data_IF_583827953429
#
_entry.id   IF_583827953429
#
_cell.length_a   1.000
_cell.length_b   1.000
_cell.length_c   1.000
_cell.angle_alpha   90.00
_cell.angle_beta   90.00
_cell.angle_gamma   90.00
#
_symmetry.space_group_name_H-M   'P 1'
#
loop_
_entity.id
_entity.type
_entity.pdbx_description
1 polymer ?
#
# COMPACT_ATOMS: atom_id res chain seq x y z
N UNK A 1 16.30 -0.93 -21.61
CA UNK A 1 16.33 -1.64 -19.80
C UNK A 1 14.85 -2.22 -19.59
N UNK A 2 14.56 -2.95 -18.87
CA UNK A 2 13.38 -3.66 -19.08
C UNK A 2 12.44 -2.74 -18.20
N UNK A 3 12.86 -2.36 -16.56
CA UNK A 3 12.40 -1.96 -15.50
C UNK A 3 13.08 -1.11 -14.68
N UNK A 4 12.02 0.22 -14.48
CA UNK A 4 12.45 1.03 -13.69
C UNK A 4 11.61 1.15 -12.65
N UNK A 5 12.04 0.30 -11.14
CA UNK A 5 11.33 0.57 -9.57
C UNK A 5 11.49 2.07 -8.81
N UNK A 6 9.80 2.47 -9.04
CA UNK A 6 9.83 3.77 -8.33
C UNK A 6 9.61 3.81 -6.77
N UNK A 7 10.18 4.19 -5.93
CA UNK A 7 10.05 4.19 -4.50
C UNK A 7 9.85 5.37 -3.54
N UNK A 8 8.63 5.59 -3.00
CA UNK A 8 8.40 6.86 -2.14
C UNK A 8 8.51 6.61 -0.52
N UNK A 9 9.53 7.33 -0.17
CA UNK A 9 9.48 7.04 1.51
C UNK A 9 9.37 8.15 2.38
N UNK A 10 9.06 8.19 3.56
CA UNK A 10 8.33 9.36 4.33
C UNK A 10 8.54 8.56 5.89
N UNK A 11 9.53 8.73 6.55
CA UNK A 11 9.99 8.08 7.80
C UNK A 11 9.77 6.74 7.91
N UNK A 12 10.70 5.75 7.03
CA UNK A 12 10.72 4.26 7.12
C UNK A 12 11.83 3.59 6.69
N UNK A 13 12.83 3.93 7.51
CA UNK A 13 14.37 3.78 7.54
C UNK A 13 14.67 2.40 7.19
N UNK A 14 14.23 1.92 8.41
CA UNK A 14 14.54 -0.10 7.94
C UNK A 14 13.52 -0.62 6.94
N UNK A 15 12.56 -0.24 6.93
CA UNK A 15 11.67 -1.09 5.97
C UNK A 15 12.03 -0.64 4.35
N UNK A 16 12.26 0.90 4.17
CA UNK A 16 13.32 1.16 2.83
C UNK A 16 14.20 0.41 2.52
N UNK A 17 14.92 0.40 3.78
CA UNK A 17 16.08 -0.64 3.44
C UNK A 17 15.96 -2.33 3.08
N UNK A 18 14.98 -2.99 3.31
CA UNK A 18 14.48 -4.04 3.05
C UNK A 18 14.06 -3.96 2.13
N UNK A 19 12.91 -3.17 1.94
CA UNK A 19 12.43 -2.66 0.36
C UNK A 19 13.51 -2.88 -0.74
N UNK A 20 14.65 -1.76 -0.46
CA UNK A 20 15.66 -1.77 -1.63
C UNK A 20 16.58 -2.92 -1.77
N UNK A 21 17.25 -3.89 -0.88
CA UNK A 21 17.59 -5.27 -1.21
C UNK A 21 16.41 -6.34 -1.77
N UNK A 22 15.24 -6.56 -1.57
CA UNK A 22 14.56 -7.48 -1.84
C UNK A 22 14.51 -6.98 -3.62
N UNK A 23 13.96 -5.55 -3.57
CA UNK A 23 13.90 -4.90 -5.13
C UNK A 23 15.38 -5.17 -6.35
N UNK A 24 16.50 -5.49 -5.44
CA UNK A 24 17.97 -5.55 -6.04
C UNK A 24 18.03 -7.13 -6.25
N UNK A 25 17.89 -7.92 -5.58
CA UNK A 25 17.55 -9.14 -5.69
C UNK A 25 16.31 -9.80 -6.46
N UNK A 26 15.44 -9.02 -6.92
CA UNK A 26 14.18 -9.03 -7.58
C UNK A 26 15.15 -9.14 -9.08
N UNK A 27 15.71 -8.11 -9.29
CA UNK A 27 16.44 -7.43 -10.25
C UNK A 27 16.93 -8.29 -10.94
N UNK A 28 18.20 -9.25 -10.18
CA UNK A 28 19.07 -10.10 -10.78
C UNK A 28 18.40 -10.38 -11.95
N UNK A 29 19.27 -10.45 -13.03
CA UNK A 29 19.34 -10.86 -14.41
C UNK A 29 18.11 -10.17 -15.65
N UNK A 30 17.90 -8.86 -14.64
CA UNK A 30 17.33 -7.92 -15.75
C UNK A 30 17.93 -6.60 -15.32
N UNK A 31 17.51 -5.81 -16.87
CA UNK A 31 18.02 -4.63 -17.02
C UNK A 31 17.43 -3.99 -16.55
N UNK A 32 17.59 -3.24 -14.73
CA UNK A 32 17.16 -2.69 -14.51
C UNK A 32 17.38 -1.17 -13.45
N UNK A 33 16.81 -0.42 -13.32
CA UNK A 33 17.26 0.49 -12.48
C UNK A 33 15.90 1.15 -11.00
N UNK A 34 16.52 1.54 -9.80
CA UNK A 34 15.79 1.74 -8.94
C UNK A 34 15.77 3.14 -8.38
N UNK A 35 14.75 3.75 -8.51
CA UNK A 35 14.55 5.52 -8.43
C UNK A 35 13.64 5.73 -6.92
N UNK A 36 14.48 6.25 -5.56
CA UNK A 36 13.80 6.43 -4.26
C UNK A 36 13.62 7.57 -4.18
N UNK A 37 12.42 8.28 -4.43
CA UNK A 37 12.05 9.46 -3.52
C UNK A 37 11.82 9.58 -1.98
N UNK A 38 12.69 10.45 -1.44
CA UNK A 38 12.61 10.63 0.00
C UNK A 38 11.97 12.30 0.10
N UNK A 39 10.24 12.08 0.25
CA UNK A 39 9.47 12.95 0.72
C UNK A 39 9.68 13.71 1.98
N UNK A 40 10.84 14.25 1.98
CA UNK A 40 11.21 14.80 3.14
C UNK A 40 11.29 14.59 4.59
N UNK A 41 11.75 12.89 4.42
CA UNK A 41 11.47 12.53 6.12
C UNK A 41 12.01 12.91 7.17
N UNK A 42 13.08 14.13 6.85
CA UNK A 42 13.56 15.00 8.18
C UNK A 42 14.36 14.55 9.33
N UNK A 43 14.80 12.80 9.10
CA UNK A 43 15.12 12.33 10.21
C UNK A 43 16.82 11.31 9.70
N UNK A 44 16.99 10.52 10.44
CA UNK A 44 18.07 10.04 9.68
C UNK A 44 18.17 8.64 8.78
N UNK A 45 17.13 8.96 7.85
CA UNK A 45 16.89 7.72 6.57
C UNK A 45 17.50 7.88 5.71
N UNK A 46 17.82 8.98 5.49
CA UNK A 46 18.81 9.42 4.40
C UNK A 46 20.70 9.08 4.71
N UNK A 47 20.88 9.47 5.51
CA UNK A 47 22.25 9.43 6.00
C UNK A 47 22.43 7.49 6.08
N UNK A 48 21.59 7.22 6.79
CA UNK A 48 21.13 5.70 6.81
C UNK A 48 21.03 4.61 5.33
N UNK A 49 20.04 5.13 4.65
CA UNK A 49 20.00 4.18 3.33
C UNK A 49 21.09 4.18 2.45
N UNK A 50 21.16 5.87 1.94
CA UNK A 50 21.80 6.06 0.87
C UNK A 50 23.58 5.33 0.98
N UNK A 51 24.60 5.85 1.53
CA UNK A 51 26.20 4.97 1.58
C UNK A 51 25.08 3.49 0.98
N UNK A 52 24.71 2.43 1.83
CA UNK A 52 24.61 1.31 1.24
C UNK A 52 23.84 0.83 0.36
N UNK A 53 23.67 1.68 -0.78
CA UNK A 53 23.09 1.41 -2.14
C UNK A 53 23.61 2.37 -3.39
N UNK A 54 24.71 2.47 -3.24
CA UNK A 54 25.12 3.42 -4.59
C UNK A 54 24.88 3.55 -5.89
N UNK A 55 24.07 2.04 -6.01
CA UNK A 55 23.87 1.82 -7.71
C UNK A 55 21.92 2.28 -7.68
N UNK A 56 21.55 3.34 -6.24
CA UNK A 56 19.96 3.44 -6.57
C UNK A 56 20.37 5.06 -6.82
N UNK A 57 19.10 5.21 -7.17
CA UNK A 57 19.21 6.94 -7.90
C UNK A 57 18.31 7.48 -6.33
N UNK A 58 18.28 8.37 -5.63
CA UNK A 58 17.48 9.36 -4.84
C UNK A 58 17.66 10.46 -5.61
N UNK A 59 16.04 10.74 -4.66
CA UNK A 59 15.43 12.12 -5.39
C UNK A 59 15.18 12.60 -3.90
N UNK A 60 16.10 13.80 -3.56
CA UNK A 60 15.26 13.86 -1.63
C UNK A 60 14.56 15.67 -1.94
N UNK A 61 13.57 15.44 -1.34
CA UNK A 61 12.27 16.80 -1.37
C UNK A 61 12.52 17.48 -0.14
N UNK A 62 12.49 19.23 -0.34
CA UNK A 62 12.71 19.99 1.04
C UNK A 62 11.60 20.20 1.38
N UNK A 63 10.22 19.42 1.24
CA UNK A 63 8.94 19.36 1.70
C UNK A 63 8.29 18.50 1.38
N UNK A 64 6.88 17.54 1.95
CA UNK A 64 6.13 16.58 2.00
C UNK A 64 5.21 16.66 0.78
N UNK A 65 5.24 16.68 -0.45
CA UNK A 65 4.51 17.39 -1.93
C UNK A 65 3.41 15.99 -1.87
N UNK A 66 3.29 15.10 -0.96
CA UNK A 66 2.29 13.90 -1.41
C UNK A 66 3.01 13.13 -1.72
N UNK A 67 2.13 11.58 -2.01
CA UNK A 67 1.97 10.67 -2.85
C UNK A 67 2.35 10.55 -4.39
N UNK A 68 1.02 11.23 -4.28
CA UNK A 68 1.26 11.49 -6.40
C UNK A 68 2.28 12.05 -6.67
N UNK A 69 2.72 13.30 -6.60
CA UNK A 69 3.73 14.09 -6.54
C UNK A 69 5.05 13.23 -6.78
N UNK A 70 5.30 13.00 -5.48
CA UNK A 70 6.65 12.25 -5.47
C UNK A 70 6.88 11.29 -6.08
N UNK A 71 5.45 10.21 -6.38
CA UNK A 71 6.07 9.21 -7.48
C UNK A 71 6.17 9.68 -9.50
N UNK A 72 5.12 10.73 -9.52
CA UNK A 72 5.28 11.53 -10.96
C UNK A 72 6.66 11.87 -11.11
N UNK A 73 7.78 12.34 -9.80
CA UNK A 73 9.03 13.01 -10.58
C UNK A 73 9.83 11.46 -10.68
N UNK A 74 9.76 10.47 -10.17
CA UNK A 74 10.36 9.39 -10.62
C UNK A 74 10.28 8.49 -11.53
N UNK A 75 8.60 8.47 -12.22
CA UNK A 75 7.85 8.17 -13.35
C UNK A 75 8.04 9.35 -14.67
N UNK A 76 8.53 10.54 -14.47
CA UNK A 76 8.70 11.12 -15.32
C UNK A 76 10.45 11.25 -15.86
N UNK A 77 10.81 10.34 -15.09
CA UNK A 77 12.45 10.04 -15.35
C UNK A 77 12.45 7.98 -15.81
N UNK A 78 11.14 7.33 -15.90
CA UNK A 78 12.04 6.38 -15.71
C UNK A 78 12.35 5.94 -17.28
N UNK A 79 13.07 5.18 -17.12
CA UNK A 79 14.09 4.42 -18.42
C UNK A 79 13.52 3.22 -18.56
N UNK A 80 12.93 2.28 -18.23
CA UNK A 80 12.58 1.50 -18.35
C UNK A 80 10.89 0.93 -19.02
N UNK A 81 11.18 0.06 -19.86
CA UNK A 81 10.01 -0.43 -20.77
C UNK A 81 8.75 -0.79 -19.76
N UNK A 82 8.70 -1.33 -18.76
CA UNK A 82 7.54 -1.20 -17.47
C UNK A 82 8.32 -0.49 -16.44
N UNK A 83 7.37 0.39 -15.77
CA UNK A 83 7.74 1.00 -13.87
C UNK A 83 6.70 0.07 -13.63
N UNK A 84 7.34 -0.27 -12.07
CA UNK A 84 6.95 -0.89 -11.01
C UNK A 84 7.07 0.24 -10.02
N UNK A 85 5.92 0.95 -9.46
CA UNK A 85 5.60 1.18 -8.04
C UNK A 85 5.16 1.06 -7.24
N UNK A 86 5.99 0.73 -6.51
CA UNK A 86 6.51 -0.09 -4.96
C UNK A 86 6.43 0.80 -3.75
N UNK A 87 5.53 0.32 -2.78
CA UNK A 87 5.74 1.07 -1.39
C UNK A 87 6.73 0.67 -0.70
N UNK A 88 7.75 1.36 0.35
CA UNK A 88 8.49 1.47 1.10
C UNK A 88 8.67 0.06 2.41
N UNK A 89 7.56 -0.19 2.31
CA UNK A 89 6.94 -1.34 3.27
C UNK A 89 6.97 -2.49 2.73
N UNK A 90 7.34 -2.78 1.41
CA UNK A 90 6.92 -4.06 0.70
C UNK A 90 8.01 -5.01 0.60
N UNK A 91 8.13 -5.95 0.60
CA UNK A 91 8.99 -7.46 0.31
C UNK A 91 8.69 -7.89 -1.30
N UNK A 92 9.43 -8.02 -2.01
CA UNK A 92 8.97 -8.51 -3.41
C UNK A 92 10.03 -10.14 -3.44
N UNK A 93 10.11 -11.15 -4.52
CA UNK A 93 10.65 -12.19 -4.98
C UNK A 93 10.78 -11.68 -6.53
N UNK A 94 11.92 -12.16 -6.93
CA UNK A 94 12.41 -12.52 -8.49
C UNK A 94 11.04 -12.72 -9.03
N UNK A 95 9.71 -13.74 -9.01
CA UNK A 95 8.84 -14.07 -9.71
C UNK A 95 8.05 -12.76 -9.48
N UNK A 96 7.95 -11.51 -8.80
CA UNK A 96 7.26 -10.63 -8.19
C UNK A 96 7.31 -9.49 -9.55
N UNK A 97 8.68 -10.04 -10.43
CA UNK A 97 8.86 -9.17 -11.68
C UNK A 97 8.74 -9.92 -12.44
N UNK A 98 9.48 -11.30 -12.59
CA UNK A 98 8.96 -12.25 -14.18
C UNK A 98 8.03 -12.28 -14.31
N UNK A 99 7.10 -12.71 -13.90
CA UNK A 99 5.75 -13.60 -13.91
C UNK A 99 5.00 -11.88 -14.68
N UNK A 100 4.95 -10.65 -14.30
CA UNK A 100 4.08 -9.47 -14.34
C UNK A 100 4.82 -9.08 -16.26
N UNK A 101 6.12 -9.32 -16.19
CA UNK A 101 6.67 -9.47 -17.72
C UNK A 101 6.29 -10.79 -18.39
N UNK A 102 6.59 -11.91 -18.46
CA UNK A 102 5.89 -12.63 -19.05
C UNK A 102 4.66 -12.60 -19.39
N UNK A 103 3.55 -11.82 -18.62
CA UNK A 103 2.10 -11.69 -18.94
C UNK A 103 2.02 -10.35 -19.75
N UNK A 104 2.55 -9.49 -19.57
CA UNK A 104 2.60 -8.43 -20.24
C UNK A 104 3.02 -7.93 -21.45
N UNK A 105 3.90 -9.61 -21.96
CA UNK A 105 4.50 -9.86 -23.39
C UNK A 105 3.31 -10.40 -23.78
N UNK A 106 2.42 -11.77 -23.55
CA UNK A 106 1.61 -12.46 -23.47
C UNK A 106 0.16 -11.47 -23.75
N UNK A 107 -0.28 -10.43 -22.95
CA UNK A 107 -1.32 -9.32 -23.43
C UNK A 107 -0.89 -8.07 -23.80
N UNK A 108 -1.04 -7.15 -24.77
CA UNK A 108 -1.08 -6.77 -25.09
C UNK A 108 -1.80 -5.38 -24.68
N UNK A 109 -3.30 -5.53 -24.28
CA UNK A 109 -4.01 -4.48 -23.73
C UNK A 109 -3.75 -4.55 -22.23
N UNK A 110 -2.95 -5.74 -21.59
CA UNK A 110 -2.55 -5.18 -20.07
C UNK A 110 -1.80 -4.02 -20.18
N UNK A 111 -2.37 -3.16 -19.21
CA UNK A 111 -1.72 -1.91 -19.04
C UNK A 111 -0.80 -1.69 -17.70
N UNK A 112 -1.23 -2.04 -16.69
CA UNK A 112 -0.69 -2.50 -15.84
C UNK A 112 -1.33 -3.89 -15.09
N UNK A 113 -0.62 -4.06 -13.62
CA UNK A 113 -0.55 -5.56 -12.93
C UNK A 113 -0.56 -5.37 -11.55
N UNK A 114 -0.91 -5.78 -10.60
CA UNK A 114 -1.25 -6.12 -9.41
C UNK A 114 -1.05 -7.21 -8.74
N UNK A 115 -0.78 -7.49 -7.98
CA UNK A 115 -0.11 -9.02 -7.03
C UNK A 115 -1.01 -8.67 -5.90
N UNK A 116 -0.85 -10.71 -5.80
CA UNK A 116 -1.54 -11.41 -4.42
C UNK A 116 -0.39 -10.71 -3.00
N UNK A 117 -1.47 -9.75 -2.72
CA UNK A 117 -0.54 -9.22 -1.37
C UNK A 117 -0.85 -9.61 0.10
N UNK A 118 0.27 -10.00 0.66
CA UNK A 118 0.00 -10.93 2.15
C UNK A 118 0.52 -9.73 3.37
N UNK A 119 0.28 -10.06 4.61
CA UNK A 119 0.40 -8.75 5.71
C UNK A 119 1.32 -9.49 6.48
N UNK A 120 2.45 -8.94 7.17
CA UNK A 120 3.42 -9.57 8.09
C UNK A 120 2.83 -10.96 8.93
N UNK A 121 1.70 -11.63 8.99
CA UNK A 121 1.00 -12.69 9.40
C UNK A 121 0.84 -13.59 8.45
N UNK A 122 1.34 -13.29 7.33
CA UNK A 122 0.63 -14.34 6.13
C UNK A 122 -0.80 -14.04 6.16
N UNK A 123 -1.72 -13.38 5.96
CA UNK A 123 -2.67 -13.08 5.81
C UNK A 123 -2.97 -12.28 4.74
N UNK A 124 -4.19 -12.65 3.23
CA UNK A 124 -4.40 -12.00 2.35
C UNK A 124 -5.06 -10.96 2.50
N UNK A 125 -4.32 -9.68 1.84
CA UNK A 125 -4.72 -8.21 1.76
C UNK A 125 -6.32 -7.61 0.18
N UNK A 126 -7.24 -7.89 1.03
CA UNK A 126 -8.55 -7.88 0.28
C UNK A 126 -8.05 -6.57 -0.86
N UNK A 127 -7.35 -5.46 -0.43
CA UNK A 127 -7.49 -4.54 -1.39
C UNK A 127 -5.93 -5.00 -2.56
N UNK A 128 -5.43 -6.27 -2.52
CA UNK A 128 -5.65 -6.88 -3.77
C UNK A 128 -6.04 -6.98 -5.23
N UNK A 129 -7.38 -6.79 -5.16
CA UNK A 129 -8.40 -6.91 -5.55
C UNK A 129 -9.42 -5.98 -5.72
N UNK A 130 -9.52 -5.33 -6.07
CA UNK A 130 -10.78 -4.30 -6.44
C UNK A 130 -11.25 -3.55 -7.73
N UNK A 131 -13.36 -3.34 -7.42
CA UNK A 131 -13.85 -2.78 -8.16
C UNK A 131 -13.85 -1.30 -7.89
N UNK A 132 -14.28 -0.58 -8.94
CA UNK A 132 -14.63 0.91 -9.38
C UNK A 132 -15.39 1.25 -8.46
N UNK A 133 -15.27 2.05 -7.42
CA UNK A 133 -16.61 2.70 -6.29
C UNK A 133 -17.06 3.06 -7.00
N UNK A 134 -18.13 2.28 -7.64
CA UNK A 134 -19.35 3.29 -8.04
C UNK A 134 -20.55 3.73 -7.22
N UNK A 135 -21.02 4.66 -7.23
CA UNK A 135 -22.32 4.79 -6.46
C UNK A 135 -22.89 3.72 -5.33
N UNK A 136 -23.57 2.63 -6.48
CA UNK A 136 -23.86 1.28 -5.45
C UNK A 136 -22.90 0.38 -4.77
N UNK A 137 -21.57 0.24 -5.42
CA UNK A 137 -20.91 -0.30 -4.64
C UNK A 137 -20.03 0.38 -3.19
N UNK A 138 -20.14 1.66 -3.81
CA UNK A 138 -19.45 2.67 -2.06
C UNK A 138 -20.88 2.55 -1.29
N UNK A 139 -22.36 2.55 -1.69
CA UNK A 139 -23.23 2.85 -0.74
C UNK A 139 -23.05 1.16 -0.11
N UNK A 140 -23.11 0.11 -0.45
CA UNK A 140 -23.05 -1.45 -0.08
C UNK A 140 -21.73 -1.55 1.14
N UNK A 141 -20.96 -0.63 0.90
CA UNK A 141 -19.37 -0.87 1.18
C UNK A 141 -19.57 0.29 2.99
N UNK A 142 -20.20 1.53 2.86
CA UNK A 142 -20.67 2.21 3.92
C UNK A 142 -21.44 1.74 4.83
N UNK A 143 -23.07 0.91 4.36
CA UNK A 143 -23.95 0.54 5.05
C UNK A 143 -23.70 -0.49 5.35
N UNK A 144 -22.14 -1.48 5.21
CA UNK A 144 -21.92 -2.65 5.69
C UNK A 144 -22.42 -3.82 5.22
N UNK A 145 -23.56 -3.48 4.14
CA UNK A 145 -23.71 -4.93 2.79
C UNK A 145 -23.01 -5.99 2.46
N UNK A 146 -21.49 -5.27 2.48
CA UNK A 146 -20.15 -6.12 1.81
C UNK A 146 -19.83 -6.73 3.19
N UNK A 147 -20.17 -6.43 4.16
CA UNK A 147 -19.60 -7.32 5.56
C UNK A 147 -20.72 -8.56 5.95
N UNK A 148 -22.04 -7.68 5.64
CA UNK A 148 -23.02 -8.75 5.77
C UNK A 148 -23.58 -10.35 4.84
N UNK A 149 -22.68 -9.63 3.06
CA UNK A 149 -22.82 -10.86 2.04
C UNK A 149 -21.08 -10.55 1.62
N UNK A 150 -20.54 -11.21 2.41
CA UNK A 150 -19.32 -10.74 1.80
C UNK A 150 -18.27 -11.62 0.61
N UNK A 151 -19.66 -12.55 -0.05
CA UNK A 151 -19.24 -13.41 -1.34
C UNK A 151 -20.45 -13.18 -2.76
N UNK A 152 -21.28 -12.07 -2.40
CA UNK A 152 -22.30 -11.56 -2.61
C UNK A 152 -21.96 -10.87 -4.00
N UNK A 153 -21.84 -11.40 -5.83
CA UNK A 153 -21.15 -10.10 -7.03
C UNK A 153 -22.22 -9.07 -6.49
N UNK A 154 -23.50 -8.83 -6.24
CA UNK A 154 -23.74 -7.61 -5.97
C UNK A 154 -23.51 -6.75 -5.03
N UNK A 155 -23.57 -7.39 -3.58
CA UNK A 155 -22.85 -6.37 -2.53
C UNK A 155 -21.56 -6.25 -1.74
N UNK A 156 -20.52 -7.21 -2.43
CA UNK A 156 -19.61 -7.67 -2.18
C UNK A 156 -18.28 -7.24 -3.30
N UNK A 157 -18.94 -6.41 -4.53
CA UNK A 157 -18.26 -5.86 -5.39
C UNK A 157 -17.27 -5.29 -5.08
N UNK A 158 -16.72 -4.42 -4.01
CA UNK A 158 -15.42 -3.38 -4.11
C UNK A 158 -14.23 -4.24 -3.89
N UNK A 159 -14.13 -5.56 -3.02
CA UNK A 159 -13.32 -6.29 -2.80
C UNK A 159 -12.99 -7.60 -3.73
N UNK A 160 -13.97 -7.73 -4.62
CA UNK A 160 -13.92 -8.90 -5.44
C UNK A 160 -13.81 -10.10 -4.36
N UNK A 161 -14.33 -10.25 -3.42
CA UNK A 161 -14.25 -11.23 -2.64
C UNK A 161 -14.46 -13.21 -3.31
N UNK A 162 -15.33 -12.89 -3.99
CA UNK A 162 -16.28 -13.88 -5.18
C UNK A 162 -15.29 -14.38 -6.38
N UNK A 163 -14.11 -13.75 -6.89
CA UNK A 163 -13.21 -14.27 -7.41
C UNK A 163 -11.71 -14.66 -6.33
N UNK A 164 -11.52 -16.26 -7.08
CA UNK A 164 -10.38 -16.72 -6.78
C UNK A 164 -9.01 -15.91 -6.34
N UNK A 165 -8.66 -16.05 -5.74
CA UNK A 165 -7.34 -15.34 -5.34
C UNK A 165 -6.12 -15.89 -5.59
N UNK A 166 -6.20 -17.08 -6.02
CA UNK A 166 -5.29 -17.86 -6.77
C UNK A 166 -5.10 -18.31 -8.27
N UNK A 167 -5.92 -17.43 -9.20
CA UNK A 167 -5.94 -17.46 -10.17
C UNK A 167 -6.04 -16.04 -10.75
N UNK A 168 -5.34 -15.93 -11.81
CA UNK A 168 -5.16 -14.47 -12.77
C UNK A 168 -6.56 -13.57 -12.75
N UNK A 169 -7.00 -12.42 -12.93
CA UNK A 169 -8.12 -11.90 -12.89
C UNK A 169 -8.24 -10.32 -13.73
N UNK A 170 -9.06 -10.01 -14.59
CA UNK A 170 -9.09 -8.95 -14.94
C UNK A 170 -9.83 -8.33 -13.59
N UNK A 171 -9.28 -7.10 -13.11
CA UNK A 171 -9.71 -6.03 -12.04
C UNK A 171 -9.67 -4.42 -12.47
N UNK A 172 -10.45 -4.07 -12.17
CA UNK A 172 -10.65 -2.15 -12.11
C UNK A 172 -9.89 -1.51 -11.47
N UNK A 173 -9.16 -2.07 -10.66
CA UNK A 173 -8.39 -0.85 -9.40
C UNK A 173 -7.42 -1.82 -8.59
N UNK A 174 -6.23 -1.79 -8.98
CA UNK A 174 -4.65 -1.95 -8.60
C UNK A 174 -4.55 -1.35 -7.07
N UNK A 175 -3.75 -1.71 -6.29
CA UNK A 175 -3.45 -0.97 -4.93
C UNK A 175 -2.10 -0.47 -5.37
N UNK A 176 -2.24 0.78 -4.76
CA UNK A 176 -0.74 1.80 -5.13
C UNK A 176 0.66 1.24 -4.32
N UNK A 177 0.78 0.22 -3.55
CA UNK A 177 1.33 -0.70 -2.63
C UNK A 177 2.35 -1.07 -4.03
N UNK A 178 1.71 -2.16 -5.12
CA UNK A 178 2.32 -2.21 -6.35
C UNK A 178 1.67 -2.19 -7.42
N UNK A 179 2.49 -1.73 -8.27
CA UNK A 179 1.26 -1.47 -9.43
C UNK A 179 2.55 -1.27 -10.84
N UNK A 180 2.55 -2.44 -11.57
CA UNK A 180 3.62 -3.10 -12.75
C UNK A 180 3.16 -2.68 -13.92
N UNK A 181 3.31 -1.58 -14.17
CA UNK A 181 2.74 -0.87 -15.71
C UNK A 181 3.64 -0.42 -16.77
N UNK A 182 3.04 -0.63 -17.97
CA UNK A 182 3.74 0.38 -18.78
C UNK A 182 4.21 1.36 -19.13
N UNK A 183 5.44 1.60 -18.97
CA UNK A 183 6.43 3.07 -19.06
C UNK A 183 5.24 4.02 -19.73
N UNK A 184 4.95 3.73 -20.88
CA UNK A 184 4.84 4.55 -22.23
C UNK A 184 3.58 4.96 -22.15
N UNK A 185 2.59 4.03 -21.66
CA UNK A 185 1.12 4.68 -21.14
C UNK A 185 1.65 5.81 -19.70
N UNK A 186 1.71 5.09 -18.66
CA UNK A 186 2.09 5.76 -17.49
C UNK A 186 2.52 7.10 -17.70
N UNK A 187 3.88 7.57 -18.92
CA UNK A 187 4.21 9.18 -19.47
C UNK A 187 3.25 9.35 -20.12
N UNK A 188 1.86 8.64 -21.16
CA UNK A 188 1.18 9.58 -21.47
C UNK A 188 0.04 9.81 -20.80
N UNK A 189 -0.11 9.56 -19.80
CA UNK A 189 -1.31 9.66 -19.18
C UNK A 189 -1.23 10.62 -18.33
N UNK A 190 0.11 10.82 -17.92
CA UNK A 190 1.19 11.88 -16.76
C UNK A 190 0.67 11.44 -15.58
N UNK A 191 1.27 10.19 -15.47
CA UNK A 191 1.39 9.47 -14.18
C UNK A 191 0.25 10.25 -13.06
N UNK A 192 0.09 9.49 -11.89
CA UNK A 192 -0.65 9.97 -10.88
C UNK A 192 -0.93 11.85 -11.11
N UNK A 193 -2.63 11.62 -10.81
CA UNK A 193 -3.07 13.19 -10.64
C UNK A 193 -2.84 13.49 -9.28
N UNK A 194 -1.84 14.67 -9.50
CA UNK A 194 -1.66 15.61 -8.08
C UNK A 194 -2.43 16.33 -7.25
N UNK A 195 -3.94 15.97 -7.55
CA UNK A 195 -5.13 17.25 -6.96
C UNK A 195 -5.48 15.35 -5.62
N UNK A 196 -4.68 14.70 -5.54
CA UNK A 196 -4.26 13.63 -4.86
C UNK A 196 -3.44 13.49 -4.16
N UNK A 197 -3.60 14.25 -2.51
CA UNK A 197 -2.30 14.22 -1.82
C UNK A 197 -1.93 12.62 -1.56
N UNK A 198 -2.63 12.53 -1.27
CA UNK A 198 -2.59 10.67 -0.10
C UNK A 198 -4.31 10.10 -0.55
N UNK A 199 -4.18 8.81 -1.16
CA UNK A 199 -5.23 8.04 -1.34
C UNK A 199 -6.15 8.33 -2.53
N UNK A 200 -6.38 7.01 -3.10
CA UNK A 200 -7.19 7.43 -3.97
C UNK A 200 -7.06 7.65 -5.31
N UNK A 201 -5.40 8.19 -5.61
CA UNK A 201 -4.80 8.31 -6.73
C UNK A 201 -4.64 6.99 -7.19
N UNK A 202 -4.09 5.91 -6.65
CA UNK A 202 -4.07 4.30 -7.35
C UNK A 202 -5.48 4.33 -8.00
N UNK A 203 -6.71 4.00 -7.65
CA UNK A 203 -8.03 4.08 -8.58
C UNK A 203 -8.27 5.27 -9.46
N UNK A 204 -7.97 6.60 -9.13
CA UNK A 204 -7.41 7.27 -10.56
C UNK A 204 -6.60 6.83 -11.63
N UNK A 205 -5.58 6.63 -11.21
CA UNK A 205 -4.51 5.81 -12.12
C UNK A 205 -5.28 5.15 -12.74
N UNK A 206 -5.63 3.77 -12.06
CA UNK A 206 -5.86 2.48 -12.89
C UNK A 206 -7.62 2.74 -13.42
N UNK A 207 -8.43 3.89 -13.45
CA UNK A 207 -9.28 4.32 -14.06
C UNK A 207 -9.04 5.00 -15.07
N UNK A 208 -7.99 5.88 -15.31
CA UNK A 208 -7.70 6.58 -16.14
C UNK A 208 -6.90 5.65 -17.84
N UNK A 209 -6.35 4.35 -16.83
CA UNK A 209 -5.86 3.35 -17.85
C UNK A 209 -7.03 2.65 -18.50
N UNK A 210 -7.90 2.07 -17.91
CA UNK A 210 -9.03 1.81 -18.46
C UNK A 210 -9.54 2.58 -19.53
N UNK A 211 -9.79 3.73 -19.06
CA UNK A 211 -10.34 4.82 -19.99
C UNK A 211 -9.47 5.40 -21.63
N UNK A 212 -7.99 4.42 -21.76
CA UNK A 212 -7.49 4.59 -22.62
C UNK A 212 -7.27 3.26 -23.04
N UNK A 213 -8.34 2.64 -22.94
CA UNK A 213 -8.65 1.10 -23.58
C UNK A 213 -7.28 0.26 -23.10
N UNK A 214 -6.77 0.37 -22.19
CA UNK A 214 -6.34 -1.34 -21.26
C UNK A 214 -7.03 -1.56 -20.23
N UNK A 215 -6.46 -2.73 -20.21
CA UNK A 215 -7.01 -4.17 -18.76
C UNK A 215 -6.09 -3.66 -17.77
N UNK A 216 -6.55 -3.69 -16.35
CA UNK A 216 -5.70 -4.03 -15.49
C UNK A 216 -5.76 -5.27 -14.81
N UNK A 217 -4.95 -6.04 -14.02
CA UNK A 217 -4.63 -7.30 -13.71
C UNK A 217 -4.31 -7.43 -12.80
N UNK A 218 -4.95 -8.60 -12.16
CA UNK A 218 -4.27 -9.33 -10.47
C UNK A 218 -3.53 -10.63 -10.91
N UNK A 219 -2.34 -10.25 -10.74
CA UNK A 219 -1.88 -12.08 -10.46
C UNK A 219 -1.45 -12.73 -9.73
N UNK A 220 -1.84 -14.02 -9.19
CA UNK A 220 -1.82 -14.82 -8.42
C UNK A 220 0.19 -15.22 -7.70
N UNK A 221 0.86 -14.29 -7.51
CA UNK A 221 2.08 -14.10 -7.10
C UNK A 221 2.21 -13.35 -5.91
N UNK A 222 2.88 -14.03 -4.94
CA UNK A 222 2.64 -13.27 -3.77
C UNK A 222 3.87 -12.70 -3.50
N UNK A 223 3.22 -11.11 -2.65
CA UNK A 223 4.33 -9.98 -2.25
C UNK A 223 4.22 -10.07 -0.57
N UNK A 224 4.70 -9.35 0.15
CA UNK A 224 4.40 -8.83 1.69
C UNK A 224 4.36 -7.40 1.32
N UNK A 225 2.95 -7.26 2.24
CA UNK A 225 3.42 -5.67 2.35
C UNK A 225 3.23 -5.49 3.80
N UNK A 226 3.48 -4.98 4.86
CA UNK A 226 3.47 -4.68 6.28
C UNK A 226 2.83 -3.77 6.21
N UNK A 227 2.42 -3.17 5.88
CA UNK A 227 0.91 -2.04 5.67
C UNK A 227 0.69 -1.16 7.21
N UNK A 228 0.72 0.02 6.82
CA UNK A 228 0.77 0.89 8.37
C UNK A 228 1.73 1.44 8.58
N UNK A 229 2.76 0.97 8.64
CA UNK A 229 4.15 1.44 8.72
C UNK A 229 4.51 3.10 8.69
N UNK A 230 3.52 3.37 7.68
CA UNK A 230 3.84 5.32 7.40
C UNK A 230 2.56 6.07 7.72
N UNK A 231 1.48 5.22 8.15
CA UNK A 231 0.21 5.56 7.97
C UNK A 231 -0.60 5.09 9.64
N UNK A 232 -0.89 5.64 10.26
CA UNK A 232 -2.10 4.93 11.37
C UNK A 232 -3.50 5.30 10.78
N UNK A 233 -3.97 4.16 10.37
CA UNK A 233 -5.49 4.41 10.26
C UNK A 233 -6.62 4.82 10.96
N UNK A 234 -6.55 4.77 12.35
CA UNK A 234 -7.42 5.41 13.33
C UNK A 234 -7.36 6.97 13.28
N UNK A 235 -6.73 7.67 12.49
CA UNK A 235 -6.64 8.90 12.78
C UNK A 235 -7.70 9.36 12.28
N UNK A 236 -8.41 10.30 13.04
CA UNK A 236 -9.34 11.60 11.98
C UNK A 236 -9.41 12.05 10.74
N UNK A 237 -7.56 12.30 10.80
CA UNK A 237 -6.82 13.03 9.24
C UNK A 237 -7.10 11.85 8.21
N UNK A 238 -6.57 10.53 8.74
CA UNK A 238 -6.93 9.45 7.81
C UNK A 238 -8.32 9.43 7.14
N UNK A 239 -9.07 9.86 8.22
CA UNK A 239 -10.52 9.33 7.72
C UNK A 239 -11.02 10.84 6.61
N UNK A 240 -10.74 12.03 7.14
CA UNK A 240 -10.61 13.25 6.05
C UNK A 240 -10.06 13.38 4.86
N UNK A 241 -8.66 12.60 4.64
CA UNK A 241 -8.15 12.86 3.12
C UNK A 241 -8.83 11.67 2.57
N UNK A 242 -9.18 10.53 2.89
CA UNK A 242 -9.48 9.55 2.80
C UNK A 242 -10.93 10.11 1.45
N UNK A 243 -12.09 10.86 2.46
CA UNK A 243 -13.11 11.00 1.98
C UNK A 243 -12.85 12.37 1.11
N UNK A 244 -11.74 13.31 1.23
CA UNK A 244 -11.30 14.19 0.39
C UNK A 244 -11.45 13.30 -1.15
N UNK A 245 -10.51 12.46 -0.98
CA UNK A 245 -10.21 11.27 -2.05
C UNK A 245 -11.03 11.02 -3.36
N UNK A 246 -11.86 10.34 -2.11
CA UNK A 246 -13.61 10.01 -3.00
C UNK A 246 -14.24 11.04 -3.86
N UNK A 247 -14.28 12.55 -3.09
CA UNK A 247 -15.21 13.70 -3.55
C UNK A 247 -14.21 14.03 -4.51
N UNK A 248 -12.88 13.92 -4.52
CA UNK A 248 -12.01 14.39 -6.18
C UNK A 248 -12.11 13.74 -7.21
N UNK A 249 -12.11 12.40 -6.61
CA UNK A 249 -12.31 11.07 -8.04
C UNK A 249 -13.77 11.38 -8.36
N UNK A 250 -14.89 11.73 -7.78
CA UNK A 250 -16.32 11.41 -8.03
C UNK A 250 -16.46 13.16 -8.92
N UNK A 251 -15.77 13.86 -8.20
CA UNK A 251 -16.10 15.31 -9.07
C UNK A 251 -15.51 15.43 -10.72
N UNK A 252 -14.54 14.71 -10.83
CA UNK A 252 -13.19 14.24 -11.79
C UNK A 252 -14.05 13.19 -12.65
N UNK A 253 -14.47 12.42 -12.58
CA UNK A 253 -14.91 11.26 -13.33
C UNK A 253 -15.95 11.08 -13.50
N UNK A 254 -17.08 11.33 -12.82
CA UNK A 254 -18.74 11.04 -12.53
C UNK A 254 -19.72 12.53 -12.08
N UNK A 255 -19.49 13.50 -12.74
CA UNK A 255 -19.86 15.29 -12.31
C UNK A 255 -21.23 15.29 -12.67
N UNK A 256 -22.00 14.25 -13.27
CA UNK A 256 -23.70 14.01 -13.31
C UNK A 256 -24.01 13.45 -11.83
N UNK A 257 -23.36 12.65 -11.20
CA UNK A 257 -23.81 11.84 -9.88
C UNK A 257 -23.08 12.75 -8.39
N UNK A 258 -22.63 13.87 -8.93
CA UNK A 258 -21.88 14.39 -8.11
C UNK A 258 -23.38 15.39 -6.83
N UNK A 259 -24.14 15.09 -7.39
CA UNK A 259 -25.25 15.76 -6.49
C UNK A 259 -26.06 14.41 -5.70
N UNK A 260 -25.73 13.23 -6.41
CA UNK A 260 -26.63 12.29 -5.21
C UNK A 260 -25.72 12.14 -4.05
N UNK A 261 -24.30 11.41 -4.87
CA UNK A 261 -23.29 10.99 -3.97
C UNK A 261 -22.62 11.96 -3.39
N UNK A 262 -21.96 13.50 -3.15
CA UNK A 262 -22.09 14.22 -1.98
C UNK A 262 -22.70 14.61 -0.80
N UNK A 263 -24.00 14.29 -0.75
CA UNK A 263 -25.14 14.07 0.53
C UNK A 263 -24.20 12.50 0.96
N UNK A 264 -24.66 11.39 0.22
CA UNK A 264 -24.56 9.86 0.88
C UNK A 264 -22.91 10.05 1.90
N UNK A 265 -21.89 10.61 0.94
CA UNK A 265 -20.64 10.33 1.77
C UNK A 265 -20.39 11.33 2.52
N UNK A 266 -21.55 12.47 2.75
CA UNK A 266 -21.17 13.43 4.41
C UNK A 266 -22.37 12.91 5.56
N UNK A 267 -23.21 12.13 4.62
CA UNK A 267 -23.63 11.47 5.52
C UNK A 267 -23.10 10.56 6.14
N UNK A 268 -22.58 9.42 5.60
CA UNK A 268 -21.90 8.39 6.04
C UNK A 268 -20.33 8.74 7.07
N UNK A 269 -19.96 9.88 6.40
CA UNK A 269 -18.86 10.84 7.59
C UNK A 269 -19.71 10.90 8.92
N UNK A 270 -20.74 12.00 8.77
CA UNK A 270 -20.93 11.98 9.93
C UNK A 270 -21.89 10.78 11.07
N UNK A 271 -21.90 9.92 10.24
CA UNK A 271 -22.85 8.28 10.83
C UNK A 271 -21.65 7.62 11.73
N UNK A 272 -20.53 7.96 10.67
CA UNK A 272 -19.28 7.17 11.22
C UNK A 272 -18.26 8.00 11.95
N UNK A 273 -18.12 9.18 12.00
CA UNK A 273 -18.14 10.19 13.69
C UNK A 273 -19.45 9.91 14.81
N UNK A 274 -20.43 9.97 14.50
CA UNK A 274 -21.38 9.40 15.59
C UNK A 274 -20.90 8.65 16.29
N UNK A 275 -21.23 7.33 15.46
CA UNK A 275 -20.59 5.83 16.54
C UNK A 275 -19.26 5.95 17.11
N UNK A 276 -18.47 6.98 16.27
CA UNK A 276 -16.93 7.13 16.77
C UNK A 276 -17.32 7.61 18.60
N UNK A 277 -18.12 8.71 18.56
CA UNK A 277 -18.86 9.40 19.66
C UNK A 277 -19.65 8.86 20.59
N UNK A 278 -20.32 7.59 20.19
CA UNK A 278 -21.00 7.07 20.65
C UNK A 278 -20.21 6.10 21.40
N UNK A 279 -19.35 5.32 20.76
CA UNK A 279 -18.66 4.24 21.56
C UNK A 279 -17.62 4.97 22.05
N UNK A 280 -17.26 6.23 22.19
CA UNK A 280 -16.58 6.95 23.36
C UNK A 280 -17.33 6.81 24.41
N UNK A 281 -18.11 7.24 24.74
CA UNK A 281 -19.20 7.84 25.47
C UNK A 281 -19.75 6.38 26.51
N UNK A 282 -20.03 5.02 25.57
CA UNK A 282 -20.18 3.91 25.87
C UNK A 282 -18.75 3.62 26.68
N UNK A 283 -17.98 3.40 26.19
CA UNK A 283 -16.83 3.12 27.08
C UNK A 283 -16.42 3.75 27.66
N UNK A 284 -16.92 4.86 28.08
CA UNK A 284 -16.61 5.80 29.51
C UNK A 284 -18.06 5.53 30.31
N UNK A 285 -18.95 4.98 30.09
CA UNK A 285 -19.85 4.58 30.53
C UNK A 285 -19.97 3.52 31.34
N UNK A 286 -20.01 2.53 30.21
CA UNK A 286 -19.82 0.73 31.00
C UNK A 286 -18.47 0.65 31.12
N UNK A 287 -17.64 0.84 29.80
CA UNK A 287 -16.22 0.30 30.22
C UNK A 287 -15.38 0.26 31.30
N UNK A 288 -15.81 -1.04 32.10
CA UNK A 288 -14.27 -1.79 32.68
C UNK A 288 -12.95 -0.93 32.87
N UNK A 289 -12.26 -0.15 33.14
CA UNK A 289 -11.04 0.52 33.03
C UNK A 289 -9.95 -0.35 32.67
N UNK A 290 -10.17 -0.77 31.64
CA UNK A 290 -8.59 -1.18 30.82
C UNK A 290 -7.72 -0.18 31.34
N UNK A 291 -7.00 -0.60 32.11
CA UNK A 291 -5.50 -0.31 32.70
C UNK A 291 -4.91 0.15 31.26
N UNK A 292 -4.42 1.16 30.94
CA UNK A 292 -3.32 1.66 29.93
C UNK A 292 -2.68 0.21 29.42
N UNK A 293 -2.89 -0.83 28.35
CA UNK A 293 -1.59 -1.94 28.50
C UNK A 293 -0.16 -0.99 28.42
N UNK A 294 0.45 -0.78 29.03
CA UNK A 294 2.07 -0.23 29.34
C UNK A 294 2.09 -1.13 28.73
N UNK A 295 2.81 -0.34 27.11
CA UNK A 295 3.88 -1.22 26.67
C UNK A 295 4.75 -2.16 26.89
N UNK A 296 4.15 -2.90 27.16
CA UNK A 296 4.87 -4.45 27.66
C UNK A 296 5.22 -5.39 26.39
N UNK A 297 5.29 -5.03 25.27
CA UNK A 297 6.24 -5.62 24.06
C UNK A 297 7.38 -6.21 24.69
N UNK A 298 7.21 -7.23 25.45
CA UNK A 298 8.50 -7.67 25.54
C UNK A 298 9.18 -8.27 23.96
N UNK A 299 10.66 -8.20 24.15
CA UNK A 299 11.14 -8.41 23.08
C UNK A 299 11.43 -10.11 23.08
N UNK A 300 11.48 -10.37 21.79
CA UNK A 300 11.65 -11.64 21.40
C UNK A 300 13.17 -12.05 20.75
N UNK A 301 14.12 -12.34 20.63
CA UNK A 301 15.29 -12.35 20.12
C UNK A 301 15.44 -14.14 19.68
N UNK A 302 15.59 -13.86 18.49
CA UNK A 302 15.90 -15.42 17.88
C UNK A 302 16.76 -15.20 17.43
N UNK A 303 18.03 -15.44 18.34
CA UNK A 303 19.56 -15.88 17.38
C UNK A 303 20.21 -16.94 18.46
N UNK A 304 21.40 -17.20 17.65
CA UNK A 304 22.14 -18.87 18.55
C UNK A 304 22.87 -17.95 20.01
N UNK A 305 23.05 -16.86 19.53
CA UNK A 305 24.06 -16.14 20.92
C UNK A 305 23.05 -14.81 21.27
N UNK A 306 21.73 -15.25 21.80
CA UNK A 306 20.50 -13.98 22.68
C UNK A 306 21.15 -13.19 23.37
N UNK A 307 22.08 -13.13 24.21
CA UNK A 307 22.61 -12.69 25.12
C UNK A 307 23.52 -11.19 24.83
N UNK A 308 24.40 -11.38 24.20
CA UNK A 308 25.26 -10.72 23.17
C UNK A 308 24.22 -9.73 21.82
N UNK A 309 23.11 -10.16 21.33
CA UNK A 309 22.43 -9.03 20.81
C UNK A 309 21.55 -8.11 21.60
N UNK A 310 21.02 -9.28 22.64
CA UNK A 310 20.33 -8.65 23.95
C UNK A 310 21.13 -7.07 24.68
N UNK A 311 22.50 -7.36 24.43
CA UNK A 311 23.41 -6.24 25.19
C UNK A 311 23.44 -5.19 24.20
N UNK A 312 23.76 -5.71 23.21
CA UNK A 312 24.45 -4.92 21.77
C UNK A 312 23.09 -3.84 21.32
N UNK A 313 22.17 -3.99 21.59
CA UNK A 313 20.60 -3.39 21.40
C UNK A 313 20.25 -2.65 22.74
N UNK A 314 20.95 -2.79 23.75
CA UNK A 314 20.07 -2.38 24.97
C UNK A 314 19.06 -3.03 25.24
N UNK A 315 18.94 -4.11 25.05
CA UNK A 315 17.35 -5.15 26.06
C UNK A 315 18.02 -5.93 27.28
N UNK A 316 17.45 -5.43 28.15
CA UNK A 316 17.12 -5.58 29.42
C UNK A 316 16.36 -7.10 30.03
N UNK A 317 15.29 -7.30 28.97
CA UNK A 317 14.49 -8.25 29.23
C UNK A 317 13.92 -8.62 28.21
N UNK A 318 14.20 -10.15 27.52
CA UNK A 318 13.42 -10.57 26.35
C UNK A 318 13.31 -12.34 26.77
N UNK A 319 12.33 -12.81 25.53
CA UNK A 319 12.78 -13.98 25.08
C UNK A 319 12.97 -14.75 24.36
N UNK A 320 13.32 -16.09 24.34
CA UNK A 320 13.66 -16.62 23.37
C UNK A 320 12.85 -17.21 22.23
N UNK A 321 11.77 -17.56 23.37
CA UNK A 321 10.62 -18.11 22.06
C UNK A 321 9.59 -16.94 21.58
N UNK A 322 8.29 -16.88 20.83
CA UNK A 322 7.75 -16.69 20.23
C UNK A 322 6.51 -16.80 21.11
N UNK A 323 6.24 -16.04 21.96
CA UNK A 323 5.04 -16.82 22.59
C UNK A 323 3.45 -16.61 22.12
N UNK A 324 2.51 -17.42 22.30
CA UNK A 324 1.42 -18.38 21.79
C UNK A 324 0.61 -16.91 22.18
N UNK A 325 0.60 -16.36 22.65
CA UNK A 325 -0.40 -15.08 23.03
C UNK A 325 -0.15 -13.76 22.00
N UNK A 326 0.84 -13.51 20.62
CA UNK A 326 0.55 -12.33 20.53
C UNK A 326 1.35 -11.29 20.70
N UNK A 327 1.78 -10.16 20.23
CA UNK A 327 2.70 -8.77 20.30
C UNK A 327 3.62 -8.67 21.02
N UNK A 328 4.75 -9.03 20.14
CA UNK A 328 6.09 -9.27 20.60
C UNK A 328 7.15 -8.44 19.96
N UNK A 329 7.94 -7.60 20.08
CA UNK A 329 9.20 -7.09 19.50
C UNK A 329 9.91 -8.00 18.76
N UNK A 330 10.58 -8.90 17.88
CA UNK A 330 11.19 -9.77 17.51
C UNK A 330 12.35 -8.99 17.00
N UNK A 331 13.62 -9.47 17.58
CA UNK A 331 14.75 -8.86 16.93
C UNK A 331 15.41 -10.31 16.03
N UNK A 332 15.67 -10.54 15.19
CA UNK A 332 16.39 -11.55 14.15
C UNK A 332 17.93 -11.23 13.93
N UNK A 333 18.97 -12.41 14.36
CA UNK A 333 19.99 -11.91 13.83
C UNK A 333 20.67 -13.18 13.69
N UNK A 334 21.27 -13.43 12.06
CA UNK A 334 21.61 -13.71 11.41
C UNK A 334 22.82 -14.44 11.43
N UNK A 335 23.90 -13.97 12.53
CA UNK A 335 25.17 -14.20 12.63
C UNK A 335 25.98 -15.36 12.38
#
# INVERSE_FOLDING_TARGET
MDITIVIVSFRVKHFLEQTIRSAQEALKGLSGEIIVVDNNSADDTMPYVKPKFPGVTFIENKENVGFARANNQAIMQAKGTYTLILNPDTIITPECLQKPLEWMAQHPHCGAIGLHMIDGNGQFLPESKRAFPTPWVSFCKIFGLSKLFPYSRAFAKYHLRYLDEFQPHAIDILAGAYMFCRTDLLQKIGGFDEDFFMYGEDIDLSYRMVKEGYQNWYLPVNMLHYKGESTKKDSMRYVKVFYEAMLIFYRKHFPRFRAVVYPFIKLGVLVRQGLAVARRLFSRLFGKSSTPIEDRAGWVILSSKPDAVAKAAGIKDYATKIPESGAANVLIDDA
#
